data_IF_881194313492
#
_entry.id   IF_881194313492
#
_cell.length_a   1.000
_cell.length_b   1.000
_cell.length_c   1.000
_cell.angle_alpha   90.00
_cell.angle_beta   90.00
_cell.angle_gamma   90.00
#
_symmetry.space_group_name_H-M   'P 1'
#
loop_
_entity.id
_entity.type
_entity.pdbx_description
1 polymer ?
#
# COMPACT_ATOMS: atom_id res chain seq x y z
N UNK A 1 -17.27 -56.09 11.89
CA UNK A 1 -18.25 -55.44 11.01
C UNK A 1 -16.75 -54.51 9.97
N UNK A 2 -16.20 -54.91 8.65
CA UNK A 2 -14.89 -54.45 8.59
C UNK A 2 -14.61 -52.79 8.19
N UNK A 3 -13.96 -52.28 8.97
CA UNK A 3 -13.51 -50.33 9.11
C UNK A 3 -12.67 -50.60 7.34
N UNK A 4 -13.32 -50.55 5.97
CA UNK A 4 -12.03 -50.18 5.18
C UNK A 4 -11.30 -49.05 5.15
N UNK A 5 -10.00 -48.79 4.77
CA UNK A 5 -9.22 -47.54 4.65
C UNK A 5 -9.60 -46.42 3.90
N UNK A 6 -9.80 -45.02 3.50
CA UNK A 6 -10.34 -44.29 3.34
C UNK A 6 -8.53 -43.91 3.23
N UNK A 7 -7.99 -43.99 1.77
CA UNK A 7 -6.68 -43.30 1.48
C UNK A 7 -7.20 -42.04 1.41
N UNK A 8 -6.10 -40.58 1.93
CA UNK A 8 -5.80 -39.81 1.69
C UNK A 8 -5.41 -39.35 0.37
N UNK A 9 -6.49 -38.04 0.29
CA UNK A 9 -5.73 -37.42 -1.29
C UNK A 9 -5.28 -36.30 -1.09
N UNK A 10 -4.11 -36.57 -1.59
CA UNK A 10 -2.88 -35.83 -1.65
C UNK A 10 -3.34 -34.73 -2.56
N UNK A 11 -3.41 -33.48 -2.23
CA UNK A 11 -3.76 -31.92 -2.55
C UNK A 11 -2.38 -31.91 -3.86
N UNK A 12 -3.00 -31.09 -4.88
CA UNK A 12 -1.39 -30.85 -5.79
C UNK A 12 -1.22 -29.78 -5.19
N UNK A 13 0.39 -29.66 -4.81
CA UNK A 13 1.22 -28.45 -4.96
C UNK A 13 0.91 -27.40 -5.52
N UNK A 14 0.92 -26.13 -4.80
CA UNK A 14 0.65 -25.12 -5.25
C UNK A 14 1.95 -24.52 -5.54
N UNK A 15 2.86 -24.50 -7.15
CA UNK A 15 3.76 -24.17 -7.32
C UNK A 15 4.03 -22.52 -7.06
N UNK A 16 4.59 -22.03 -6.22
CA UNK A 16 5.03 -20.20 -5.69
C UNK A 16 5.06 -19.94 -6.86
N UNK A 17 4.08 -19.22 -6.94
CA UNK A 17 4.43 -17.83 -7.95
C UNK A 17 5.84 -17.48 -7.97
N UNK A 18 7.26 -17.49 -6.60
CA UNK A 18 8.32 -16.93 -7.16
C UNK A 18 9.50 -17.64 -7.53
N UNK A 19 9.16 -19.12 -7.90
CA UNK A 19 9.92 -19.71 -8.70
C UNK A 19 9.69 -19.20 -10.83
N UNK A 20 8.91 -18.31 -10.70
CA UNK A 20 9.16 -18.09 -12.23
C UNK A 20 10.18 -17.65 -12.36
N UNK A 21 11.00 -18.46 -13.01
CA UNK A 21 12.38 -17.92 -14.29
C UNK A 21 11.34 -16.69 -14.92
N UNK A 22 12.62 -15.34 -14.18
CA UNK A 22 12.39 -14.49 -14.94
C UNK A 22 12.92 -14.17 -16.57
N UNK A 23 11.84 -13.60 -17.39
CA UNK A 23 12.63 -13.72 -18.53
C UNK A 23 13.72 -12.68 -19.18
N UNK A 24 14.91 -13.34 -19.26
CA UNK A 24 16.19 -12.56 -19.59
C UNK A 24 16.00 -11.68 -20.53
N UNK A 25 16.13 -10.33 -19.92
CA UNK A 25 15.81 -8.83 -20.95
C UNK A 25 16.82 -9.31 -22.16
N UNK A 26 16.67 -9.82 -23.26
CA UNK A 26 17.60 -9.78 -24.17
C UNK A 26 17.80 -8.24 -24.93
N UNK A 27 19.26 -7.45 -24.67
CA UNK A 27 19.33 -6.02 -24.64
C UNK A 27 19.30 -6.17 -26.23
N UNK A 28 19.29 -5.52 -26.89
CA UNK A 28 18.91 -5.34 -28.08
C UNK A 28 20.76 -4.88 -29.12
N UNK A 29 20.98 -5.17 -29.51
CA UNK A 29 22.42 -5.28 -30.57
C UNK A 29 22.58 -3.91 -30.97
N UNK A 30 23.09 -2.65 -29.73
CA UNK A 30 23.82 -1.87 -30.37
C UNK A 30 24.14 -1.67 -32.30
N UNK A 31 23.26 -1.21 -33.03
CA UNK A 31 24.05 -1.11 -34.25
C UNK A 31 25.08 0.35 -34.40
N UNK A 32 26.24 -0.12 -34.25
CA UNK A 32 27.35 0.36 -34.88
C UNK A 32 27.03 0.77 -36.32
N UNK A 33 26.51 2.36 -36.60
CA UNK A 33 26.61 2.96 -37.92
C UNK A 33 28.02 2.80 -38.16
N UNK A 34 28.63 2.87 -38.87
CA UNK A 34 30.04 2.77 -39.52
C UNK A 34 29.70 3.44 -41.04
N UNK A 35 30.09 4.71 -40.75
CA UNK A 35 30.53 5.70 -41.55
C UNK A 35 31.75 4.97 -42.57
N UNK A 36 32.05 5.39 -44.00
CA UNK A 36 32.38 4.86 -44.56
C UNK A 36 32.41 6.25 -45.34
N UNK A 37 34.19 6.67 -46.32
CA UNK A 37 34.07 7.71 -47.24
C UNK A 37 35.62 7.07 -47.87
N UNK A 38 35.48 7.78 -49.30
CA UNK A 38 36.60 7.92 -49.79
C UNK A 38 37.15 6.96 -50.41
N UNK A 39 37.04 6.41 -51.87
CA UNK A 39 37.51 6.94 -52.89
C UNK A 39 38.84 7.28 -53.19
N UNK A 40 39.34 6.32 -54.31
CA UNK A 40 40.38 6.95 -54.75
C UNK A 40 40.99 6.02 -55.82
N UNK A 41 40.73 6.08 -57.67
CA UNK A 41 41.83 5.97 -58.54
C UNK A 41 42.76 5.17 -58.34
N UNK A 42 43.38 4.35 -59.48
CA UNK A 42 43.03 4.45 -60.79
C UNK A 42 44.20 3.46 -61.64
N UNK A 43 43.48 2.89 -63.33
CA UNK A 43 44.44 2.49 -64.12
C UNK A 43 44.94 1.31 -64.11
N UNK A 44 45.10 0.38 -65.09
CA UNK A 44 44.90 0.38 -66.22
C UNK A 44 45.11 -0.95 -66.99
N UNK A 45 44.69 -0.65 -68.39
CA UNK A 45 44.91 -2.15 -69.63
C UNK A 45 44.40 -3.02 -69.55
N UNK A 46 44.10 -3.65 -70.86
CA UNK A 46 43.83 -3.91 -72.02
C UNK A 46 43.51 -4.54 -72.82
N UNK A 47 42.88 -4.38 -73.58
CA UNK A 47 42.49 -5.75 -75.30
C UNK A 47 41.92 -7.00 -74.76
N UNK A 48 41.10 -6.85 -75.64
CA UNK A 48 40.58 -8.38 -76.63
C UNK A 48 39.35 -9.00 -76.29
N UNK A 49 37.83 -8.75 -76.78
CA UNK A 49 37.24 -10.22 -76.29
C UNK A 49 35.65 -9.32 -76.64
N UNK A 50 35.92 -9.18 -78.20
CA UNK A 50 34.30 -8.73 -78.72
C UNK A 50 33.82 -10.49 -79.38
N UNK A 51 33.32 -10.85 -78.58
CA UNK A 51 32.23 -11.89 -78.86
C UNK A 51 31.54 -12.74 -77.98
N UNK A 52 32.01 -12.49 -76.42
CA UNK A 52 31.47 -13.12 -75.36
C UNK A 52 30.84 -12.23 -74.65
N UNK A 53 30.83 -10.92 -74.85
CA UNK A 53 29.85 -9.70 -73.78
C UNK A 53 28.46 -9.86 -74.28
N UNK A 54 27.89 -10.52 -75.23
CA UNK A 54 26.33 -10.31 -75.39
C UNK A 54 25.87 -11.83 -74.70
N UNK A 55 26.58 -12.50 -73.95
CA UNK A 55 25.70 -13.65 -73.49
C UNK A 55 25.89 -13.13 -71.82
N UNK A 56 26.90 -12.73 -71.48
CA UNK A 56 26.90 -12.47 -69.94
C UNK A 56 26.08 -11.29 -69.85
N UNK A 57 25.76 -10.54 -70.57
CA UNK A 57 24.93 -8.97 -70.39
C UNK A 57 23.26 -9.72 -70.74
N UNK A 58 23.51 -10.97 -70.87
CA UNK A 58 21.74 -11.84 -70.47
C UNK A 58 21.74 -12.17 -69.79
N UNK A 59 23.04 -12.64 -68.82
CA UNK A 59 23.06 -13.25 -67.40
C UNK A 59 22.81 -12.37 -66.51
N UNK A 60 23.65 -11.05 -66.25
CA UNK A 60 23.23 -10.16 -65.50
C UNK A 60 21.67 -9.72 -65.40
N UNK A 61 21.20 -9.34 -66.40
CA UNK A 61 19.58 -8.82 -66.77
C UNK A 61 19.21 -9.39 -66.11
N UNK A 62 19.21 -11.32 -66.39
CA UNK A 62 18.33 -12.24 -65.84
C UNK A 62 18.49 -12.45 -63.80
N UNK A 63 19.58 -12.03 -63.56
CA UNK A 63 19.89 -12.06 -62.19
C UNK A 63 19.55 -11.09 -61.24
N UNK A 64 19.62 -10.06 -61.93
CA UNK A 64 19.28 -8.49 -61.25
C UNK A 64 17.94 -8.76 -61.29
N UNK A 65 17.08 -9.00 -62.12
CA UNK A 65 15.50 -9.67 -62.34
C UNK A 65 15.31 -10.42 -60.95
N UNK A 66 15.76 -11.35 -60.67
CA UNK A 66 16.17 -12.53 -59.63
C UNK A 66 16.14 -11.84 -58.70
N UNK A 67 17.14 -11.12 -58.07
CA UNK A 67 17.67 -10.22 -57.23
C UNK A 67 16.44 -9.07 -56.58
N UNK A 68 15.40 -8.76 -57.74
CA UNK A 68 14.57 -7.33 -57.12
C UNK A 68 13.65 -8.40 -56.82
N UNK A 69 13.12 -9.40 -57.68
CA UNK A 69 12.09 -10.30 -56.87
C UNK A 69 12.51 -10.82 -55.41
N UNK A 70 13.43 -11.44 -55.11
CA UNK A 70 13.76 -11.67 -53.90
C UNK A 70 13.62 -11.03 -52.73
N UNK A 71 14.29 -9.42 -53.25
CA UNK A 71 14.26 -8.75 -52.25
C UNK A 71 12.28 -7.85 -52.50
N UNK A 72 11.92 -7.79 -53.11
CA UNK A 72 10.30 -7.46 -53.12
C UNK A 72 9.94 -8.89 -52.22
N UNK A 73 10.16 -9.86 -52.23
CA UNK A 73 9.71 -11.20 -51.42
C UNK A 73 9.81 -10.93 -50.00
N UNK A 74 10.81 -10.49 -49.81
CA UNK A 74 11.91 -10.20 -48.26
C UNK A 74 10.62 -8.93 -47.44
N UNK A 75 11.04 -8.28 -48.91
CA UNK A 75 10.31 -7.05 -47.74
C UNK A 75 8.35 -7.04 -48.16
N UNK A 76 8.28 -8.18 -48.47
CA UNK A 76 6.31 -8.39 -48.26
C UNK A 76 6.50 -9.43 -46.90
N UNK A 77 7.40 -9.92 -46.64
CA UNK A 77 7.44 -10.97 -45.23
C UNK A 77 7.67 -10.46 -44.34
N UNK A 78 8.61 -9.16 -44.28
CA UNK A 78 9.09 -8.35 -43.55
C UNK A 78 7.96 -7.20 -43.03
N UNK A 79 6.82 -6.86 -43.76
CA UNK A 79 5.76 -6.34 -44.13
C UNK A 79 4.57 -7.16 -43.01
N UNK A 80 4.64 -8.39 -43.55
CA UNK A 80 3.61 -9.30 -42.66
C UNK A 80 3.90 -9.39 -41.18
N UNK A 81 5.32 -9.81 -41.25
CA UNK A 81 5.48 -9.68 -39.93
C UNK A 81 5.08 -8.39 -38.81
N UNK A 82 5.44 -7.30 -39.51
CA UNK A 82 5.29 -6.22 -38.67
C UNK A 82 4.15 -6.21 -38.54
N UNK A 83 2.93 -6.00 -39.56
CA UNK A 83 1.89 -6.25 -39.29
C UNK A 83 1.02 -7.04 -38.29
N UNK A 84 1.16 -8.61 -38.12
CA UNK A 84 1.18 -9.47 -37.02
C UNK A 84 1.49 -9.17 -35.93
N UNK A 85 2.85 -8.47 -35.59
CA UNK A 85 3.08 -8.15 -33.93
C UNK A 85 2.44 -6.90 -33.91
N UNK A 86 2.51 -5.92 -34.75
CA UNK A 86 1.10 -4.95 -34.94
C UNK A 86 0.07 -5.38 -34.12
N UNK A 87 -0.83 -6.38 -34.64
CA UNK A 87 -2.11 -6.74 -34.29
C UNK A 87 -2.05 -7.49 -33.03
N UNK A 88 -0.49 -8.53 -32.48
CA UNK A 88 -0.69 -8.56 -31.16
C UNK A 88 -0.60 -7.78 -30.48
N UNK A 89 0.29 -6.97 -30.67
CA UNK A 89 0.05 -5.70 -29.15
C UNK A 89 -0.97 -4.82 -29.27
N UNK A 90 -1.99 -4.79 -30.51
CA UNK A 90 -3.58 -4.24 -30.30
C UNK A 90 -4.26 -5.58 -29.88
N UNK A 91 -4.41 -6.78 -29.56
CA UNK A 91 -5.07 -7.64 -29.02
C UNK A 91 -4.85 -7.84 -27.89
N UNK A 92 -3.77 -7.70 -27.59
CA UNK A 92 -3.34 -7.22 -25.77
C UNK A 92 -3.43 -6.30 -25.24
N UNK A 93 -3.45 -4.87 -26.07
CA UNK A 93 -4.05 -3.79 -25.27
C UNK A 93 -5.57 -3.81 -24.96
N UNK A 94 -6.25 -4.25 -26.32
CA UNK A 94 -7.89 -4.62 -25.86
C UNK A 94 -7.94 -5.74 -24.79
N UNK A 95 -7.29 -7.09 -24.84
CA UNK A 95 -7.33 -7.64 -23.07
C UNK A 95 -7.34 -6.60 -21.85
N UNK A 96 -6.34 -6.11 -22.22
CA UNK A 96 -6.12 -5.42 -20.93
C UNK A 96 -7.26 -4.13 -20.58
N UNK A 97 -7.77 -3.76 -21.83
CA UNK A 97 -9.15 -2.61 -21.30
C UNK A 97 -9.89 -3.37 -21.15
N UNK A 98 -10.14 -4.39 -21.87
CA UNK A 98 -11.59 -5.35 -21.20
C UNK A 98 -11.49 -6.20 -20.05
N UNK A 99 -10.65 -6.45 -19.25
CA UNK A 99 -10.07 -6.91 -17.60
C UNK A 99 -10.32 -5.62 -17.30
N UNK A 100 -9.94 -4.50 -17.55
CA UNK A 100 -9.88 -3.19 -16.24
C UNK A 100 -11.41 -3.13 -16.39
N UNK A 101 -12.54 -3.32 -17.59
CA UNK A 101 -13.95 -3.01 -17.97
C UNK A 101 -14.91 -4.11 -17.12
N UNK A 102 -14.15 -5.30 -16.91
CA UNK A 102 -14.91 -5.99 -16.54
C UNK A 102 -14.62 -6.30 -15.22
N UNK A 103 -13.21 -5.70 -14.38
CA UNK A 103 -12.91 -5.44 -12.95
C UNK A 103 -13.90 -4.04 -12.74
N UNK A 104 -14.42 -2.97 -13.44
CA UNK A 104 -15.11 -1.90 -13.07
C UNK A 104 -15.93 -2.35 -12.80
N UNK A 105 -16.99 -3.16 -13.77
CA UNK A 105 -18.53 -3.46 -13.48
C UNK A 105 -18.53 -4.24 -12.34
N UNK A 106 -17.65 -5.02 -11.92
CA UNK A 106 -17.83 -6.17 -11.37
C UNK A 106 -17.00 -5.87 -9.16
N UNK A 107 -17.03 -4.65 -9.50
CA UNK A 107 -17.00 -3.51 -8.57
C UNK A 107 -17.97 -3.46 -7.36
N UNK A 108 -17.97 -4.13 -6.25
CA UNK A 108 -19.26 -4.53 -4.75
C UNK A 108 -19.61 -2.75 -5.25
N UNK A 109 -20.64 -2.58 -4.70
CA UNK A 109 -21.40 -1.01 -4.86
C UNK A 109 -21.05 -0.39 -3.95
N UNK A 110 -20.40 0.91 -3.76
CA UNK A 110 -20.26 1.62 -2.64
C UNK A 110 -21.19 1.44 -1.29
N UNK A 111 -20.98 0.49 -0.31
CA UNK A 111 -22.05 0.63 0.76
C UNK A 111 -21.94 2.24 0.87
N UNK A 112 -23.29 2.47 1.71
CA UNK A 112 -23.55 3.81 2.14
C UNK A 112 -23.03 3.99 4.00
N UNK A 113 -22.27 4.57 4.40
CA UNK A 113 -22.07 4.76 5.71
C UNK A 113 -23.49 4.47 6.80
N UNK A 114 -24.73 4.78 6.00
CA UNK A 114 -25.59 4.77 6.30
C UNK A 114 -25.94 3.05 6.24
N UNK A 115 -25.88 2.56 5.37
CA UNK A 115 -26.21 1.23 5.23
C UNK A 115 -25.49 0.13 6.51
N UNK A 116 -23.71 0.54 6.40
CA UNK A 116 -23.23 0.21 7.48
C UNK A 116 -23.68 0.67 8.87
N UNK A 117 -24.15 1.61 9.09
CA UNK A 117 -24.74 1.85 10.57
C UNK A 117 -25.72 1.14 10.51
N UNK A 118 -26.94 0.59 9.75
CA UNK A 118 -28.22 -0.13 9.86
C UNK A 118 -27.43 -1.43 10.03
N UNK A 119 -26.74 -2.04 9.30
CA UNK A 119 -26.44 -3.10 9.48
C UNK A 119 -25.58 -3.52 10.54
N UNK A 120 -25.12 -2.60 11.19
CA UNK A 120 -24.10 -2.88 12.54
C UNK A 120 -25.07 -2.88 13.78
N UNK A 121 -26.51 -2.28 13.42
CA UNK A 121 -27.21 -1.72 14.37
C UNK A 121 -28.71 -2.72 14.52
N UNK A 122 -28.54 -3.52 12.83
CA UNK A 122 -29.82 -4.76 12.71
C UNK A 122 -29.15 -5.91 13.58
N UNK A 123 -27.89 -6.15 13.86
CA UNK A 123 -27.53 -7.26 14.39
C UNK A 123 -27.01 -7.41 15.62
N UNK A 124 -27.95 -7.62 16.86
CA UNK A 124 -27.29 -7.78 18.01
C UNK A 124 -25.68 -8.00 18.47
N UNK A 125 -25.66 -9.04 17.90
CA UNK A 125 -24.24 -9.11 18.20
C UNK A 125 -22.75 -8.49 17.93
N UNK A 126 -22.68 -8.04 16.14
CA UNK A 126 -21.80 -7.12 15.65
C UNK A 126 -22.09 -5.89 16.94
N UNK A 127 -23.48 -5.21 17.11
CA UNK A 127 -23.41 -4.08 18.08
C UNK A 127 -22.92 -4.18 19.30
N UNK A 128 -23.04 -5.43 19.64
CA UNK A 128 -22.91 -5.58 21.53
C UNK A 128 -21.20 -5.95 21.22
N UNK A 129 -20.57 -6.12 20.58
CA UNK A 129 -19.69 -6.59 20.31
C UNK A 129 -18.26 -5.06 19.72
N UNK A 130 -18.53 -4.34 18.83
CA UNK A 130 -18.36 -2.77 18.58
C UNK A 130 -18.25 -2.08 19.83
N UNK A 131 -19.68 -2.13 20.65
CA UNK A 131 -19.58 -1.29 21.81
C UNK A 131 -18.46 -1.73 22.82
N UNK A 132 -18.57 -3.35 23.07
CA UNK A 132 -17.65 -3.61 24.04
C UNK A 132 -16.50 -3.72 24.12
N UNK A 133 -15.78 -3.45 22.36
CA UNK A 133 -14.49 -2.64 22.11
C UNK A 133 -14.13 -1.81 22.16
N UNK A 134 -14.89 -1.00 22.08
CA UNK A 134 -15.08 0.70 22.13
C UNK A 134 -14.65 0.78 23.88
N UNK A 135 -15.75 0.39 24.51
CA UNK A 135 -15.73 0.52 26.18
C UNK A 135 -14.43 0.14 27.05
N UNK A 136 -13.67 -1.12 25.94
CA UNK A 136 -12.55 -1.57 26.39
C UNK A 136 -11.26 -1.00 26.46
N UNK A 137 -11.28 -0.43 24.79
CA UNK A 137 -10.72 0.58 24.48
C UNK A 137 -10.56 1.73 25.17
N UNK A 138 -11.57 1.92 26.03
CA UNK A 138 -11.46 3.62 26.44
C UNK A 138 -11.46 3.29 27.87
N UNK A 139 -11.51 2.03 28.76
CA UNK A 139 -10.64 1.71 29.86
C UNK A 139 -9.38 1.47 30.24
N UNK A 140 -8.80 0.88 29.17
CA UNK A 140 -7.40 0.71 28.85
C UNK A 140 -6.85 2.11 28.65
N UNK A 141 -7.71 3.20 27.95
CA UNK A 141 -6.65 3.97 27.82
C UNK A 141 -6.75 4.87 28.58
N UNK A 142 -8.03 5.20 29.35
CA UNK A 142 -7.64 5.54 31.09
C UNK A 142 -6.44 4.76 32.27
N UNK A 143 -6.61 3.85 31.84
CA UNK A 143 -5.96 3.22 33.20
C UNK A 143 -4.46 3.47 32.88
N UNK A 144 -3.96 3.17 31.47
CA UNK A 144 -2.60 3.13 31.09
C UNK A 144 -2.41 4.38 31.07
N UNK A 145 -2.94 5.57 30.99
CA UNK A 145 -2.57 6.97 31.35
C UNK A 145 -2.40 7.44 32.47
N UNK A 146 -3.35 6.70 33.41
CA UNK A 146 -2.63 7.68 34.68
C UNK A 146 -1.54 6.53 35.57
N UNK A 147 -1.31 5.13 34.71
CA UNK A 147 0.05 4.73 35.01
C UNK A 147 1.05 4.86 34.60
N UNK A 148 1.12 5.23 33.39
CA UNK A 148 2.54 6.00 32.52
C UNK A 148 2.65 7.26 33.07
N UNK A 149 1.55 8.26 33.31
CA UNK A 149 1.62 9.70 33.82
C UNK A 149 2.22 10.08 34.97
N UNK A 150 1.96 8.98 36.20
CA UNK A 150 2.04 8.69 37.55
C UNK A 150 3.76 8.20 37.15
N UNK A 151 4.19 7.65 36.92
CA UNK A 151 5.32 6.99 36.39
C UNK A 151 6.85 7.99 35.99
N UNK A 152 5.90 8.49 34.67
CA UNK A 152 6.72 9.62 34.22
C UNK A 152 7.04 10.57 35.19
N UNK A 153 5.77 11.40 35.88
CA UNK A 153 5.38 12.39 36.51
C UNK A 153 6.63 12.29 37.86
N UNK A 154 6.79 10.89 38.67
CA UNK A 154 7.50 10.57 39.74
C UNK A 154 9.21 10.75 39.25
N UNK A 155 9.58 10.55 38.51
CA UNK A 155 10.75 10.58 37.55
C UNK A 155 11.37 12.16 37.21
N UNK A 156 10.04 12.59 36.28
CA UNK A 156 10.64 13.92 36.54
C UNK A 156 10.52 14.78 36.54
N UNK A 157 9.15 15.08 38.15
CA UNK A 157 9.53 15.68 38.82
C UNK A 157 10.42 16.76 39.56
N UNK A 158 11.42 16.17 40.06
CA UNK A 158 12.80 16.81 40.65
C UNK A 158 13.52 17.50 39.75
N UNK A 159 13.10 17.72 38.61
CA UNK A 159 13.99 18.42 37.15
C UNK A 159 13.31 19.44 37.11
N UNK A 160 11.83 20.16 37.44
CA UNK A 160 11.12 21.09 37.65
C UNK A 160 10.26 21.85 38.59
N UNK A 161 10.65 20.66 40.15
CA UNK A 161 9.77 21.46 41.13
C UNK A 161 10.38 22.27 42.00
N UNK A 162 11.63 22.44 42.09
CA UNK A 162 12.59 23.36 42.98
C UNK A 162 12.66 24.48 41.87
N UNK A 163 11.81 25.64 42.18
CA UNK A 163 12.10 26.84 41.88
C UNK A 163 13.16 27.76 42.04
N UNK A 164 13.92 28.64 41.20
CA UNK A 164 15.59 28.95 41.60
C UNK A 164 15.06 30.44 42.94
N UNK A 165 16.25 30.13 44.20
CA UNK A 165 15.79 30.80 44.82
C UNK A 165 15.99 32.60 44.55
N UNK A 166 15.40 33.48 44.86
CA UNK A 166 15.28 35.17 44.47
C UNK A 166 15.84 35.81 45.02
N UNK A 167 17.10 36.29 45.11
CA UNK A 167 17.69 37.31 46.05
C UNK A 167 17.97 38.38 45.52
N UNK A 168 17.91 38.58 44.21
CA UNK A 168 17.90 39.39 43.59
C UNK A 168 17.35 40.28 42.87
N UNK A 169 17.33 40.89 41.61
CA UNK A 169 16.92 41.85 40.74
C UNK A 169 16.93 40.86 39.76
N UNK A 170 17.61 40.48 39.03
CA UNK A 170 18.32 39.32 37.94
C UNK A 170 18.06 38.08 38.00
N UNK A 171 17.26 37.30 39.57
CA UNK A 171 16.78 36.24 39.55
C UNK A 171 15.18 36.34 39.13
N UNK A 172 14.27 37.46 39.01
CA UNK A 172 13.25 37.56 38.62
C UNK A 172 12.93 36.72 36.96
N UNK A 173 14.70 36.59 36.36
CA UNK A 173 14.48 36.77 34.90
C UNK A 173 14.44 34.93 34.68
N UNK A 174 15.30 34.73 35.86
CA UNK A 174 15.93 33.35 35.87
C UNK A 174 14.48 32.14 36.63
N UNK A 175 13.30 33.00 37.36
CA UNK A 175 12.36 32.20 37.87
C UNK A 175 11.56 32.38 36.61
N UNK A 176 11.09 33.25 35.78
CA UNK A 176 10.39 33.60 34.55
C UNK A 176 10.60 32.62 33.35
N UNK A 177 12.17 32.53 33.54
CA UNK A 177 12.29 31.41 32.43
C UNK A 177 12.10 29.93 32.71
N UNK A 178 12.23 29.62 34.57
CA UNK A 178 12.00 28.12 35.12
C UNK A 178 10.49 28.02 34.34
N UNK A 179 9.56 29.23 34.76
CA UNK A 179 8.15 28.71 34.76
C UNK A 179 7.65 28.79 33.31
N UNK A 180 8.43 29.31 32.57
CA UNK A 180 8.68 29.26 31.45
C UNK A 180 8.36 27.55 30.50
N UNK A 181 10.01 27.30 31.06
CA UNK A 181 10.17 26.12 30.83
C UNK A 181 9.57 24.93 31.36
N UNK A 182 9.40 24.91 32.67
CA UNK A 182 8.59 24.05 33.39
C UNK A 182 7.10 23.64 32.66
N UNK A 183 6.62 25.11 31.99
CA UNK A 183 5.26 25.02 31.95
C UNK A 183 5.42 24.20 30.12
N UNK A 184 6.44 24.18 29.01
CA UNK A 184 6.69 24.11 27.92
C UNK A 184 6.93 22.18 28.23
N UNK A 185 8.13 22.04 29.19
CA UNK A 185 8.62 20.83 29.74
C UNK A 185 7.09 20.22 29.90
N UNK A 186 6.20 20.48 31.03
CA UNK A 186 5.35 19.57 31.58
C UNK A 186 4.34 19.51 30.25
N UNK A 187 4.30 20.45 29.56
CA UNK A 187 3.21 20.18 27.79
C UNK A 187 3.89 19.60 27.27
N UNK A 188 5.12 19.21 26.76
CA UNK A 188 5.96 18.47 26.31
C UNK A 188 5.91 16.26 26.67
N UNK A 189 5.28 16.68 28.04
CA UNK A 189 5.43 15.56 28.58
C UNK A 189 4.16 14.62 28.78
N UNK A 190 3.54 15.58 28.98
CA UNK A 190 1.81 15.40 28.33
C UNK A 190 1.34 14.77 27.22
N UNK A 191 2.07 15.63 26.37
CA UNK A 191 1.49 15.45 25.07
C UNK A 191 2.70 14.15 24.80
N UNK A 192 3.25 13.76 25.54
CA UNK A 192 4.28 12.18 24.81
C UNK A 192 3.80 11.07 25.28
N UNK A 193 3.15 11.24 26.74
CA UNK A 193 2.78 10.77 27.53
C UNK A 193 0.87 9.79 26.96
N UNK A 194 0.43 10.76 26.38
CA UNK A 194 -0.84 10.95 25.68
C UNK A 194 -0.52 9.69 24.84
N UNK A 195 0.36 10.03 24.01
CA UNK A 195 0.59 9.03 22.50
C UNK A 195 0.82 8.07 23.36
N UNK A 196 2.02 8.09 23.76
CA UNK A 196 2.34 6.17 24.10
C UNK A 196 1.27 5.60 24.53
N UNK A 197 0.53 6.39 25.50
CA UNK A 197 -0.68 5.78 26.23
C UNK A 197 -1.90 5.16 25.00
N UNK A 198 -1.73 6.03 24.14
CA UNK A 198 -2.83 5.85 23.27
C UNK A 198 -2.32 4.61 21.67
N UNK A 199 -0.98 4.47 21.50
CA UNK A 199 -0.01 3.66 20.93
C UNK A 199 -0.25 2.32 21.41
N UNK A 200 -0.12 2.28 22.78
CA UNK A 200 0.09 0.67 23.64
C UNK A 200 -1.44 0.33 24.03
N UNK A 201 -2.54 1.36 23.83
CA UNK A 201 -3.71 0.95 24.14
C UNK A 201 -4.94 0.51 22.77
N UNK A 202 -3.92 0.90 21.49
CA UNK A 202 -4.22 0.48 20.21
C UNK A 202 -4.29 -0.88 19.98
N UNK A 203 -2.55 -1.23 20.44
CA UNK A 203 -1.95 -2.32 19.74
C UNK A 203 -2.76 -3.34 20.87
N UNK A 204 -3.02 -3.16 22.17
CA UNK A 204 -3.89 -4.18 23.02
C UNK A 204 -5.10 -4.51 22.68
N UNK A 205 -5.87 -3.13 21.98
CA UNK A 205 -6.61 -3.62 21.92
C UNK A 205 -7.25 -4.21 19.47
N UNK A 206 -6.09 -3.98 19.23
CA UNK A 206 -5.25 -4.59 17.49
C UNK A 206 -6.65 -5.64 17.37
N UNK A 207 -6.17 -6.95 18.15
CA UNK A 207 -6.88 -8.48 18.10
C UNK A 207 -8.19 -8.14 18.27
N UNK A 208 -8.86 -7.20 18.50
CA UNK A 208 -10.38 -7.06 19.32
C UNK A 208 -11.21 -7.19 17.76
N UNK A 209 -9.87 -5.76 17.23
CA UNK A 209 -10.55 -5.08 15.99
C UNK A 209 -10.91 -6.01 14.59
N UNK A 210 -9.16 -6.62 14.81
CA UNK A 210 -8.87 -8.07 14.19
C UNK A 210 -10.39 -9.04 14.14
N UNK A 211 -10.74 -9.29 15.20
CA UNK A 211 -11.74 -10.19 15.43
C UNK A 211 -13.39 -9.80 15.12
N UNK A 212 -13.75 -8.75 15.48
CA UNK A 212 -15.18 -7.79 14.81
C UNK A 212 -14.86 -7.44 13.25
N UNK A 213 -13.76 -7.48 12.67
CA UNK A 213 -13.65 -7.10 11.04
C UNK A 213 -14.22 -8.98 10.94
N UNK A 214 -13.64 -9.70 10.80
CA UNK A 214 -13.10 -11.13 10.84
C UNK A 214 -14.81 -11.77 10.95
N UNK A 215 -15.42 -11.61 11.84
CA UNK A 215 -17.18 -11.49 12.10
C UNK A 215 -17.58 -10.88 11.22
N UNK A 216 -18.01 -9.55 11.41
CA UNK A 216 -18.43 -8.77 10.34
C UNK A 216 -18.35 -9.24 8.82
N UNK A 217 -17.30 -9.95 8.29
CA UNK A 217 -16.62 -10.47 6.73
C UNK A 217 -17.55 -11.78 6.87
N UNK A 218 -17.90 -12.50 7.99
CA UNK A 218 -18.37 -13.79 8.16
C UNK A 218 -20.06 -13.06 7.85
N UNK A 219 -20.42 -12.74 8.71
CA UNK A 219 -21.71 -12.47 8.40
C UNK A 219 -22.57 -11.74 7.35
N UNK A 220 -21.21 -10.87 6.65
CA UNK A 220 -21.83 -10.11 5.35
C UNK A 220 -22.11 -11.00 4.09
N UNK A 221 -21.00 -12.25 4.33
CA UNK A 221 -21.17 -13.32 3.41
C UNK A 221 -22.11 -14.29 3.59
N UNK A 222 -23.18 -14.19 4.70
CA UNK A 222 -24.66 -15.23 4.65
C UNK A 222 -23.98 -16.38 5.74
N UNK A 223 -22.72 -16.25 6.25
CA UNK A 223 -22.01 -16.99 7.04
C UNK A 223 -23.12 -17.55 8.21
N UNK A 224 -23.66 -18.74 8.60
CA UNK A 224 -24.01 -18.81 10.39
C UNK A 224 -23.04 -18.49 11.30
N UNK A 225 -22.88 -17.28 11.97
CA UNK A 225 -21.72 -17.11 13.23
C UNK A 225 -21.80 -17.72 14.01
N UNK A 226 -22.22 -18.54 13.82
CA UNK A 226 -22.03 -19.80 15.03
C UNK A 226 -20.94 -21.19 14.61
N UNK A 227 -20.63 -21.53 13.60
CA UNK A 227 -19.96 -22.55 13.21
C UNK A 227 -18.31 -22.23 13.06
N UNK A 228 -17.54 -20.62 12.87
CA UNK A 228 -16.33 -21.15 12.62
C UNK A 228 -15.66 -19.45 13.68
N UNK A 229 -17.20 -18.74 14.40
CA UNK A 229 -16.13 -17.09 15.45
C UNK A 229 -15.67 -17.63 16.66
N UNK A 230 -14.85 -18.06 16.81
CA UNK A 230 -14.01 -18.44 17.99
C UNK A 230 -13.27 -17.53 17.96
N UNK A 231 -12.66 -16.61 19.42
CA UNK A 231 -11.58 -15.80 19.44
C UNK A 231 -10.44 -16.94 19.90
N UNK A 232 -9.09 -17.39 18.88
CA UNK A 232 -8.56 -18.03 18.47
C UNK A 232 -6.84 -17.63 19.20
N UNK A 233 -6.60 -18.07 20.40
CA UNK A 233 -5.09 -16.93 20.84
C UNK A 233 -4.29 -16.86 20.07
N UNK A 234 -3.82 -17.87 19.05
CA UNK A 234 -2.72 -18.05 18.35
C UNK A 234 -2.77 -16.64 17.06
N UNK A 235 -3.62 -16.68 17.61
CA UNK A 235 -4.08 -15.26 15.60
C UNK A 235 -3.46 -13.94 16.96
N UNK A 236 -3.71 -13.62 18.49
CA UNK A 236 -3.62 -12.81 19.14
C UNK A 236 -2.43 -11.89 18.92
N UNK A 237 -1.74 -12.79 18.93
CA UNK A 237 0.49 -12.87 18.90
C UNK A 237 0.59 -12.29 17.57
N UNK A 238 -0.06 -12.79 16.71
CA UNK A 238 -0.04 -11.93 15.40
C UNK A 238 -0.54 -11.15 14.99
N UNK A 239 -1.71 -10.79 15.51
CA UNK A 239 -2.50 -9.18 15.52
C UNK A 239 -1.62 -8.11 16.29
N UNK A 240 -1.20 -8.55 17.11
CA UNK A 240 -0.29 -7.59 17.98
C UNK A 240 1.18 -7.27 17.31
N UNK A 241 1.80 -8.31 16.84
CA UNK A 241 3.02 -8.17 16.28
C UNK A 241 2.38 -7.43 14.96
N UNK A 242 1.76 -7.56 14.02
CA UNK A 242 1.39 -7.09 13.05
C UNK A 242 0.91 -6.09 13.25
N UNK A 243 0.15 -5.61 14.41
CA UNK A 243 -0.22 -3.83 14.94
C UNK A 243 1.49 -3.10 15.48
N UNK A 244 1.96 -3.82 15.80
CA UNK A 244 3.85 -3.19 16.41
C UNK A 244 4.20 -2.44 14.88
N UNK A 245 4.30 -3.60 13.49
CA UNK A 245 4.84 -2.98 13.14
C UNK A 245 4.53 -1.61 12.08
N UNK A 246 3.07 -2.02 11.75
CA UNK A 246 2.20 -0.49 11.32
C UNK A 246 2.21 0.40 12.21
N UNK A 247 2.60 0.39 13.88
CA UNK A 247 2.68 1.82 14.33
C UNK A 247 3.60 2.00 14.80
N UNK A 248 4.80 1.29 13.87
CA UNK A 248 6.23 1.69 13.87
C UNK A 248 6.51 2.32 12.78
N UNK A 249 5.42 1.91 11.72
CA UNK A 249 5.15 2.18 10.28
C UNK A 249 5.07 4.18 9.99
N UNK A 250 3.66 4.11 10.83
CA UNK A 250 2.55 5.12 11.34
C UNK A 250 3.95 6.26 12.19
N UNK A 251 4.30 6.03 13.08
CA UNK A 251 5.21 7.03 13.70
C UNK A 251 6.57 7.60 13.32
N UNK A 252 7.54 6.15 12.07
CA UNK A 252 7.83 6.71 11.20
C UNK A 252 7.53 7.94 10.33
N UNK A 253 6.27 7.78 9.31
CA UNK A 253 5.62 8.36 8.73
C UNK A 253 5.28 9.66 9.50
N UNK A 254 4.95 9.78 10.97
CA UNK A 254 4.67 11.05 11.54
C UNK A 254 5.61 11.83 12.09
N UNK A 255 7.04 11.68 11.93
CA UNK A 255 8.07 11.92 12.00
C UNK A 255 8.53 12.75 11.15
N UNK A 256 8.09 12.09 9.70
CA UNK A 256 8.72 12.40 7.97
C UNK A 256 8.00 13.80 7.91
N UNK A 257 6.43 13.37 8.04
CA UNK A 257 5.50 14.55 8.07
C UNK A 257 5.55 15.44 9.05
N UNK A 258 6.29 16.02 9.92
CA UNK A 258 6.49 16.61 11.17
C UNK A 258 7.59 17.88 10.14
N UNK A 259 8.64 16.94 9.67
CA UNK A 259 9.48 17.82 9.07
C UNK A 259 8.81 18.57 7.99
N UNK A 260 8.43 17.78 6.93
CA UNK A 260 7.63 18.36 5.60
C UNK A 260 6.58 19.58 6.25
N UNK A 261 6.47 19.47 7.38
CA UNK A 261 5.22 20.84 7.72
C UNK A 261 6.08 21.87 7.67
N UNK A 262 7.10 22.51 7.63
CA UNK A 262 7.97 23.19 7.87
C UNK A 262 8.17 23.78 6.26
N UNK A 263 7.64 23.29 5.24
CA UNK A 263 7.20 23.68 3.88
C UNK A 263 5.78 24.70 3.75
N UNK A 264 5.59 25.85 4.12
CA UNK A 264 4.19 26.52 3.55
C UNK A 264 2.96 25.92 2.52
N UNK A 265 2.30 25.56 2.88
CA UNK A 265 1.11 25.48 2.12
C UNK A 265 1.65 23.93 1.35
N UNK A 266 2.31 23.35 0.45
CA UNK A 266 2.92 22.20 0.29
C UNK A 266 3.08 21.38 1.49
N UNK A 267 3.51 21.61 2.43
CA UNK A 267 3.99 20.72 3.49
C UNK A 267 2.16 20.62 4.30
N UNK A 268 1.54 21.38 4.38
CA UNK A 268 0.22 21.42 4.82
C UNK A 268 -0.69 20.64 4.09
N UNK A 269 -0.60 20.30 2.80
CA UNK A 269 -1.36 19.87 2.10
C UNK A 269 -0.75 18.12 2.11
N UNK A 270 0.46 17.95 1.92
CA UNK A 270 1.61 16.41 1.55
C UNK A 270 0.94 15.77 3.45
N UNK A 271 1.23 16.79 4.01
CA UNK A 271 0.58 16.06 6.18
C UNK A 271 -0.76 15.76 5.79
N UNK A 272 -1.95 16.36 5.22
CA UNK A 272 -3.48 16.05 5.28
C UNK A 272 -3.59 14.77 4.40
N UNK A 273 -2.95 14.90 2.90
CA UNK A 273 -3.42 13.71 2.21
C UNK A 273 -2.31 12.34 2.94
N UNK A 274 -1.20 12.76 3.61
CA UNK A 274 -0.46 11.40 3.95
C UNK A 274 -1.33 10.84 4.88
N UNK A 275 -2.31 11.36 6.21
CA UNK A 275 -3.00 10.86 7.67
C UNK A 275 -4.15 10.07 6.64
N UNK A 276 -4.94 10.70 5.45
CA UNK A 276 -5.79 10.06 4.83
C UNK A 276 -5.50 8.86 3.92
N UNK A 277 -4.28 8.97 3.52
CA UNK A 277 -3.70 7.43 3.61
C UNK A 277 -2.83 6.56 4.79
N UNK A 278 -2.69 7.28 5.75
CA UNK A 278 -1.68 6.23 6.92
C UNK A 278 -3.24 5.90 7.70
N UNK A 279 -4.30 6.69 7.74
CA UNK A 279 -5.41 6.11 8.45
C UNK A 279 -6.24 4.99 7.64
N UNK A 280 -6.16 4.85 6.48
CA UNK A 280 -7.00 3.93 5.50
C UNK A 280 -5.82 2.68 5.55
N UNK A 281 -4.56 3.02 5.62
CA UNK A 281 -3.47 1.54 5.57
C UNK A 281 -4.29 1.21 6.83
N UNK A 282 -4.55 1.87 8.37
CA UNK A 282 -4.39 1.35 9.41
C UNK A 282 -5.69 0.47 9.89
N UNK A 283 -6.94 1.18 9.05
CA UNK A 283 -8.22 0.28 8.85
C UNK A 283 -8.37 -1.28 8.26
N UNK A 284 -8.15 -0.85 7.12
CA UNK A 284 -7.58 -1.66 5.85
C UNK A 284 -6.52 -2.94 6.14
N UNK A 285 -5.56 -2.76 7.63
CA UNK A 285 -4.59 -4.04 7.97
C UNK A 285 -5.58 -5.05 8.78
N UNK A 286 -6.79 -4.50 9.45
CA UNK A 286 -7.38 -5.59 9.96
C UNK A 286 -7.75 -6.52 9.26
N UNK A 287 -8.44 -6.27 7.68
CA UNK A 287 -9.13 -7.45 7.27
C UNK A 287 -7.58 -7.55 6.60
N UNK A 288 -6.73 -6.79 5.95
CA UNK A 288 -5.78 -7.48 5.02
C UNK A 288 -4.99 -9.05 5.84
N UNK A 289 -5.05 -8.35 7.15
CA UNK A 289 -4.06 -9.43 8.04
C UNK A 289 -4.53 -10.96 7.99
N UNK A 290 -5.78 -10.98 8.02
CA UNK A 290 -6.50 -12.34 7.67
C UNK A 290 -6.40 -13.22 6.21
N UNK A 291 -6.07 -12.31 5.38
CA UNK A 291 -6.03 -12.10 3.74
C UNK A 291 -4.75 -12.17 3.61
N UNK A 292 -3.95 -12.15 4.20
CA UNK A 292 -2.14 -12.22 4.11
C UNK A 292 -1.80 -10.95 3.07
N UNK A 293 -2.20 -10.22 2.93
CA UNK A 293 -2.07 -8.79 2.11
C UNK A 293 -0.96 -8.42 2.51
N UNK A 294 0.06 -8.47 1.37
CA UNK A 294 1.85 -7.99 1.98
C UNK A 294 1.11 -6.08 1.58
N UNK A 295 2.40 -5.58 2.43
CA UNK A 295 2.09 -4.10 2.43
C UNK A 295 1.98 -3.55 0.94
N UNK A 296 2.66 -4.08 -0.17
CA UNK A 296 2.27 -3.32 -1.64
C UNK A 296 1.09 -3.99 -1.80
N UNK A 297 0.44 -5.03 -1.97
CA UNK A 297 -0.91 -5.23 -2.21
C UNK A 297 -1.61 -4.21 -1.60
N UNK A 298 -1.55 -3.93 -0.17
CA UNK A 298 -2.69 -2.80 0.36
C UNK A 298 -2.36 -1.50 -0.43
N UNK A 299 -1.00 -1.08 -0.68
CA UNK A 299 -0.77 -0.03 -1.54
C UNK A 299 -1.31 0.15 -2.48
N UNK A 300 -0.87 -0.87 -3.60
CA UNK A 300 -1.66 -1.66 -5.04
C UNK A 300 -3.52 -0.94 -5.00
N UNK A 301 -3.74 -1.77 -3.58
CA UNK A 301 -5.66 -1.72 -3.73
C UNK A 301 -6.24 -0.54 -3.33
N UNK A 302 -5.30 0.50 -2.53
CA UNK A 302 -6.10 2.15 -2.19
C UNK A 302 -5.37 2.94 -3.61
N UNK A 303 -4.48 2.56 -4.70
CA UNK A 303 -4.27 3.43 -5.56
C UNK A 303 -5.34 3.14 -6.74
N UNK A 304 -5.99 1.73 -6.60
CA UNK A 304 -7.03 1.04 -7.31
C UNK A 304 -8.36 1.55 -6.62
N UNK A 305 -8.81 2.00 -5.74
CA UNK A 305 -9.37 2.55 -5.25
C UNK A 305 -9.61 3.61 -4.65
N UNK A 306 -9.20 4.78 -4.86
CA UNK A 306 -9.15 6.61 -4.22
C UNK A 306 -10.00 6.78 -3.63
N UNK A 307 -11.40 7.08 -4.27
CA UNK A 307 -12.29 7.04 -3.75
C UNK A 307 -12.53 6.79 -2.25
N UNK A 308 -12.68 5.28 -2.04
CA UNK A 308 -12.79 4.50 -1.30
C UNK A 308 -11.98 4.76 0.04
N UNK A 309 -10.54 4.87 -0.68
CA UNK A 309 -9.36 5.59 0.06
C UNK A 309 -9.42 6.75 0.89
N UNK A 310 -10.42 7.58 0.10
CA UNK A 310 -10.73 9.17 0.37
C UNK A 310 -11.82 9.50 1.19
N UNK A 311 -13.00 8.23 1.25
CA UNK A 311 -14.29 8.42 2.40
C UNK A 311 -13.11 7.58 3.81
N UNK A 312 -12.55 6.35 3.52
CA UNK A 312 -12.83 6.10 4.49
C UNK A 312 -11.26 6.39 5.68
N UNK A 313 -10.06 6.94 5.18
CA UNK A 313 -9.42 7.78 5.52
C UNK A 313 -9.76 9.27 5.99
N UNK A 314 -10.19 9.72 5.23
CA UNK A 314 -10.81 11.26 5.61
C UNK A 314 -11.89 11.37 6.27
N UNK A 315 -12.68 10.24 6.90
CA UNK A 315 -13.88 10.23 7.68
C UNK A 315 -13.20 10.07 8.81
N UNK A 316 -11.98 9.46 9.11
CA UNK A 316 -11.48 8.78 9.91
C UNK A 316 -10.41 10.36 10.55
N UNK A 317 -10.22 10.74 9.27
CA UNK A 317 -9.13 12.29 9.98
C UNK A 317 -10.25 13.47 10.25
N UNK A 318 -10.91 13.63 9.56
CA UNK A 318 -12.03 14.54 9.77
C UNK A 318 -12.64 14.10 11.20
N UNK A 319 -12.93 13.36 11.85
CA UNK A 319 -13.40 12.75 13.23
C UNK A 319 -12.40 13.37 14.11
N UNK A 320 -10.85 12.87 13.74
CA UNK A 320 -9.86 13.25 14.37
C UNK A 320 -9.59 14.43 14.89
N UNK A 321 -10.46 15.73 13.91
CA UNK A 321 -10.23 16.89 14.15
C UNK A 321 -10.77 17.61 15.36
N UNK A 322 -11.58 16.77 15.55
CA UNK A 322 -12.58 17.04 16.79
C UNK A 322 -11.86 16.24 18.03
N UNK A 323 -11.17 17.70 19.25
CA UNK A 323 -10.47 16.73 19.87
C UNK A 323 -10.82 16.27 21.23
N UNK A 324 -12.34 16.36 22.08
CA UNK A 324 -13.31 15.97 22.26
C UNK A 324 -13.74 14.32 22.13
N UNK A 325 -14.35 14.59 20.83
CA UNK A 325 -14.45 13.70 19.96
C UNK A 325 -13.79 12.37 19.63
N UNK A 326 -12.79 13.05 19.30
CA UNK A 326 -11.61 11.82 18.83
C UNK A 326 -11.27 10.26 19.22
N UNK A 327 -10.93 10.63 20.48
CA UNK A 327 -11.04 9.00 21.22
C UNK A 327 -12.13 8.19 20.92
N UNK A 328 -13.20 8.98 21.71
CA UNK A 328 -14.30 8.18 21.86
C UNK A 328 -15.15 7.87 20.32
N UNK A 329 -15.24 8.84 19.79
CA UNK A 329 -15.69 8.46 18.02
C UNK A 329 -14.53 8.08 17.26
N UNK A 330 -13.04 7.50 17.05
CA UNK A 330 -12.50 6.65 16.73
C UNK A 330 -12.59 5.22 17.23
N UNK A 331 -12.95 5.27 18.40
CA UNK A 331 -13.45 3.88 18.94
C UNK A 331 -14.88 3.14 18.74
N UNK A 332 -15.77 4.25 18.39
CA UNK A 332 -16.80 4.18 17.35
C UNK A 332 -16.63 3.68 16.00
N UNK A 333 -16.38 4.71 15.39
CA UNK A 333 -16.05 4.57 14.03
C UNK A 333 -15.21 3.51 13.21
N UNK A 334 -14.25 3.09 14.15
CA UNK A 334 -13.50 2.10 13.25
C UNK A 334 -14.08 0.87 13.35
N UNK A 335 -14.29 0.46 14.37
CA UNK A 335 -15.54 -1.08 13.62
C UNK A 335 -16.42 -0.70 13.04
N UNK A 336 -17.08 0.35 12.78
CA UNK A 336 -17.99 0.40 11.40
C UNK A 336 -17.12 0.49 10.26
N UNK A 337 -15.95 0.83 9.98
CA UNK A 337 -15.01 1.36 8.71
C UNK A 337 -14.13 -0.03 8.60
N UNK A 338 -14.28 -0.44 9.66
CA UNK A 338 -13.98 -2.37 9.61
C UNK A 338 -14.86 -2.82 8.54
N UNK A 339 -16.09 -2.71 9.60
CA UNK A 339 -17.36 -3.49 8.67
C UNK A 339 -17.72 -3.47 6.80
N UNK A 340 -17.17 -1.91 6.71
CA UNK A 340 -16.99 -1.49 5.04
C UNK A 340 -16.35 -1.65 4.21
#
# INVERSE_FOLDING_TARGET
MSNEGSEPKVKPEEESIFNRPRPKLKLAPLKHKQDSPENDRKSSDTVEESEKEKKVESEKVKYFEQKKIEKIEKEKELQKDKEEELRKKQEEKEEKIRKRLERKRNRPPLISLKETIRYIAGNGKLSVFSLATALIMIFISIFLYHMIFSFINGLAAPFYSIPPMIEEFHHYFYFAGWAVFKFFFKASVTIFIFYITFMIAYLISSPLYSFISFVSENIFKGNTAEEDNEFILDYVAEDILQGLKMTAVALSVTVYLFFINFIPVIGQIMVFVSYILLNTILIIDFTATRKEWNFVSRILWMKDNPLITLLIGGSLTFVAIIPLANNILAAFLIPFLVVY
#
